data_IF_825104622421
#
_entry.id   IF_825104622421
#
_cell.length_a   1.000
_cell.length_b   1.000
_cell.length_c   1.000
_cell.angle_alpha   90.00
_cell.angle_beta   90.00
_cell.angle_gamma   90.00
#
_symmetry.space_group_name_H-M   'P 1'
#
loop_
_entity.id
_entity.type
_entity.pdbx_description
1 polymer ?
#
# COMPACT_ATOMS: atom_id res chain seq x y z
N UNK A 1 -13.82 5.13 -20.71
CA UNK A 1 -14.34 4.98 -19.34
C UNK A 1 -13.24 4.33 -18.27
N UNK A 2 -12.71 5.00 -17.35
CA UNK A 2 -11.64 4.36 -16.62
C UNK A 2 -11.77 3.56 -15.46
N UNK A 3 -13.07 3.53 -15.40
CA UNK A 3 -13.63 2.97 -13.83
C UNK A 3 -14.66 1.87 -14.43
N UNK A 4 -13.88 1.18 -14.37
CA UNK A 4 -15.01 -0.14 -14.36
C UNK A 4 -15.76 -0.91 -13.03
N UNK A 5 -16.75 -0.77 -12.48
CA UNK A 5 -17.41 -1.36 -11.32
C UNK A 5 -17.06 -2.90 -11.27
N UNK A 6 -16.06 -3.24 -9.91
CA UNK A 6 -15.70 -4.26 -9.80
C UNK A 6 -16.52 -5.22 -8.59
N UNK A 7 -16.87 -6.25 -8.53
CA UNK A 7 -17.60 -6.66 -7.38
C UNK A 7 -17.01 -6.45 -6.03
N UNK A 8 -17.74 -6.51 -4.97
CA UNK A 8 -16.94 -6.68 -3.82
C UNK A 8 -16.24 -7.68 -3.31
N UNK A 9 -16.67 -8.79 -4.17
CA UNK A 9 -15.85 -9.58 -3.40
C UNK A 9 -14.48 -10.11 -4.51
N UNK A 10 -14.49 -9.25 -5.48
CA UNK A 10 -13.57 -9.49 -6.30
C UNK A 10 -12.24 -8.48 -5.90
N UNK A 11 -12.31 -7.36 -5.24
CA UNK A 11 -12.04 -6.53 -4.59
C UNK A 11 -11.46 -6.45 -3.41
N UNK A 12 -12.08 -7.44 -2.81
CA UNK A 12 -11.73 -8.22 -1.59
C UNK A 12 -10.61 -9.32 -1.95
N UNK A 13 -10.66 -10.06 -2.77
CA UNK A 13 -9.76 -10.67 -2.97
C UNK A 13 -8.24 -10.43 -3.73
N UNK A 14 -8.50 -9.15 -4.19
CA UNK A 14 -6.96 -8.63 -4.66
C UNK A 14 -7.14 -8.42 -3.19
N UNK A 15 -7.06 -7.63 -2.43
CA UNK A 15 -6.63 -7.00 -1.31
C UNK A 15 -6.01 -8.01 -0.55
N UNK A 16 -6.42 -8.91 -0.43
CA UNK A 16 -6.23 -9.80 0.23
C UNK A 16 -5.37 -10.64 -0.06
N UNK A 17 -4.60 -11.30 -1.51
CA UNK A 17 -3.93 -11.73 -2.25
C UNK A 17 -2.51 -11.08 -2.53
N UNK A 18 -3.16 -9.61 -2.67
CA UNK A 18 -1.95 -8.32 -1.92
C UNK A 18 -0.96 -9.01 -0.90
N UNK A 19 -1.69 -8.93 -0.19
CA UNK A 19 -1.28 -9.07 1.54
C UNK A 19 -0.88 -10.13 1.90
N UNK A 20 -1.17 -11.30 0.92
CA UNK A 20 -0.31 -12.59 1.85
C UNK A 20 0.88 -12.54 0.62
N UNK A 21 1.07 -11.97 -0.59
CA UNK A 21 2.10 -11.51 -0.60
C UNK A 21 3.41 -10.62 -0.24
N UNK A 22 3.09 -9.72 0.65
CA UNK A 22 3.49 -9.00 1.52
C UNK A 22 4.30 -10.35 2.57
N UNK A 23 5.68 -9.94 3.37
CA UNK A 23 6.32 -10.85 3.99
C UNK A 23 5.99 -10.35 5.62
N UNK A 24 5.43 -11.81 6.01
CA UNK A 24 4.20 -11.40 7.54
C UNK A 24 5.67 -11.76 8.25
N UNK A 25 5.28 -10.92 9.45
CA UNK A 25 6.46 -11.49 10.78
C UNK A 25 5.98 -12.92 11.61
N UNK A 26 4.99 -13.22 11.39
CA UNK A 26 5.01 -14.84 11.62
C UNK A 26 5.04 -15.66 10.97
N UNK A 27 5.99 -15.56 9.95
CA UNK A 27 6.28 -16.89 8.79
C UNK A 27 8.02 -16.22 8.89
N UNK A 28 8.34 -14.90 9.24
CA UNK A 28 9.70 -14.55 8.41
C UNK A 28 10.38 -13.62 9.59
N UNK A 29 11.72 -13.94 10.22
CA UNK A 29 12.48 -13.05 11.27
C UNK A 29 12.34 -12.07 10.53
N UNK A 30 11.40 -10.60 10.47
CA UNK A 30 11.35 -9.08 10.24
C UNK A 30 12.10 -8.21 11.12
N UNK A 31 13.16 -7.97 11.15
CA UNK A 31 14.08 -6.92 12.10
C UNK A 31 14.06 -6.06 12.03
N UNK A 32 13.73 -4.58 12.39
CA UNK A 32 14.24 -3.73 11.58
C UNK A 32 13.09 -2.59 11.48
N UNK A 33 11.85 -3.32 10.73
CA UNK A 33 10.89 -3.20 9.51
C UNK A 33 9.78 -2.37 10.87
N UNK A 34 9.15 -1.41 10.04
CA UNK A 34 8.30 -0.56 11.21
C UNK A 34 6.54 -1.93 10.26
N UNK A 35 6.34 -2.05 11.71
CA UNK A 35 5.01 -2.67 11.33
C UNK A 35 4.06 -2.59 12.71
N UNK A 36 2.69 -2.47 12.71
CA UNK A 36 1.80 -2.41 13.30
C UNK A 36 1.74 -3.59 13.87
N UNK A 37 1.64 -4.16 15.22
CA UNK A 37 1.10 -4.71 15.76
C UNK A 37 -0.21 -4.91 16.87
N UNK A 38 -0.61 -5.49 17.19
CA UNK A 38 -1.90 -5.77 18.03
C UNK A 38 -1.45 -6.98 19.25
N UNK A 39 -1.61 -6.66 20.13
CA UNK A 39 -0.97 -7.26 21.53
C UNK A 39 -2.04 -8.36 21.58
N UNK A 40 -2.25 -9.71 21.36
CA UNK A 40 -3.08 -10.38 21.35
C UNK A 40 -3.72 -10.89 22.35
N UNK A 41 -2.93 -10.41 23.57
CA UNK A 41 -3.73 -10.78 25.35
C UNK A 41 -4.55 -9.27 24.97
N UNK A 42 -4.63 -7.95 24.87
CA UNK A 42 -5.23 -7.38 24.36
C UNK A 42 -6.34 -7.37 23.67
N UNK A 43 -5.88 -7.51 22.70
CA UNK A 43 -6.58 -7.95 21.30
C UNK A 43 -6.94 -8.81 20.76
N UNK A 44 -7.46 -9.79 21.28
CA UNK A 44 -7.89 -11.44 20.55
C UNK A 44 -7.87 -11.30 19.05
N UNK A 45 -7.34 -12.46 18.46
CA UNK A 45 -7.92 -12.40 16.89
C UNK A 45 -9.31 -12.74 16.71
N UNK A 46 -9.97 -13.31 17.38
CA UNK A 46 -11.35 -13.52 17.45
C UNK A 46 -11.80 -12.43 17.94
N UNK A 47 -11.33 -11.23 18.45
CA UNK A 47 -12.47 -10.23 18.58
C UNK A 47 -13.59 -9.53 17.72
N UNK A 48 -14.80 -9.08 18.19
CA UNK A 48 -15.88 -9.04 17.17
C UNK A 48 -15.66 -7.81 16.39
N UNK A 49 -14.99 -7.07 16.91
CA UNK A 49 -14.75 -5.69 16.03
C UNK A 49 -13.63 -6.16 14.56
N UNK A 50 -12.62 -7.26 14.96
CA UNK A 50 -11.97 -7.56 14.51
C UNK A 50 -12.65 -8.99 13.12
N UNK A 51 -13.91 -9.47 13.58
CA UNK A 51 -14.56 -10.06 12.88
C UNK A 51 -15.28 -9.66 11.70
N UNK A 52 -15.57 -8.94 12.56
CA UNK A 52 -17.01 -8.00 11.26
C UNK A 52 -16.20 -6.90 10.28
N UNK A 53 -14.94 -6.69 10.43
CA UNK A 53 -14.27 -5.77 10.01
C UNK A 53 -12.88 -6.25 9.08
N UNK A 54 -13.21 -7.51 8.16
CA UNK A 54 -11.81 -7.78 7.53
C UNK A 54 -10.45 -6.76 7.54
N UNK A 55 -10.92 -5.73 6.67
CA UNK A 55 -10.13 -4.88 6.31
C UNK A 55 -9.40 -4.20 7.27
N UNK A 56 -9.54 -4.16 8.77
CA UNK A 56 -8.64 -3.60 10.06
C UNK A 56 -7.80 -4.58 10.11
N UNK A 57 -8.10 -5.94 9.72
CA UNK A 57 -7.01 -6.59 9.55
C UNK A 57 -5.53 -6.25 9.32
N UNK A 58 -5.50 -5.84 7.74
CA UNK A 58 -4.85 -5.31 6.89
C UNK A 58 -3.62 -4.66 7.38
N UNK A 59 -4.67 -3.68 8.47
CA UNK A 59 -3.75 -2.58 8.83
C UNK A 59 -2.70 -3.21 10.28
N UNK A 60 -3.46 -4.28 10.68
CA UNK A 60 -2.72 -4.62 12.30
C UNK A 60 -2.26 -5.55 12.18
N UNK A 61 -1.69 -6.75 11.04
CA UNK A 61 -0.91 -7.95 10.51
C UNK A 61 0.18 -7.56 9.74
N UNK A 62 -0.03 -6.28 8.90
CA UNK A 62 0.64 -5.99 8.16
C UNK A 62 2.39 -5.25 8.06
N UNK A 63 3.64 -4.93 7.84
CA UNK A 63 4.52 -4.39 7.80
C UNK A 63 3.99 -2.81 7.83
N UNK A 64 3.87 -1.95 8.36
CA UNK A 64 3.46 -0.66 7.97
C UNK A 64 4.70 -0.27 7.08
N UNK A 65 3.99 0.01 5.39
CA UNK A 65 4.78 0.35 4.49
C UNK A 65 4.43 2.12 4.59
N UNK A 66 5.86 2.34 4.74
CA UNK A 66 5.87 4.03 5.08
C UNK A 66 6.05 4.99 3.63
N UNK A 67 5.33 4.36 2.30
CA UNK A 67 5.14 5.05 1.10
C UNK A 67 6.82 6.06 0.77
N UNK A 68 7.94 4.80 0.49
CA UNK A 68 9.25 5.53 0.17
C UNK A 68 9.31 4.71 -1.37
N UNK A 69 8.13 4.13 -1.77
CA UNK A 69 8.62 3.43 -3.46
C UNK A 69 8.58 4.05 -4.39
N UNK A 70 9.52 4.06 -4.94
CA UNK A 70 9.47 4.92 -6.59
C UNK A 70 9.53 3.80 -7.25
N UNK A 71 8.66 4.20 -8.42
CA UNK A 71 8.48 3.43 -9.58
C UNK A 71 9.44 2.13 -10.17
N UNK A 72 10.46 2.52 -9.53
CA UNK A 72 11.62 1.55 -10.28
C UNK A 72 12.05 0.67 -8.74
N UNK A 73 11.82 0.63 -8.25
CA UNK A 73 12.18 -0.06 -6.68
C UNK A 73 11.33 -1.04 -6.51
N UNK A 74 11.88 -2.48 -6.14
CA UNK A 74 11.42 -3.02 -5.56
C UNK A 74 11.92 -3.91 -4.25
N UNK A 75 10.95 -3.82 -3.81
CA UNK A 75 10.89 -4.38 -2.10
C UNK A 75 9.90 -5.51 -1.64
N UNK A 76 11.27 -6.86 -1.97
CA UNK A 76 10.28 -7.98 -2.08
C UNK A 76 9.43 -8.43 -0.48
N UNK A 77 9.75 -7.20 0.55
CA UNK A 77 8.95 -7.12 1.78
C UNK A 77 7.51 -6.99 1.81
N UNK A 78 6.96 -5.82 0.62
CA UNK A 78 5.98 -5.66 0.58
C UNK A 78 5.45 -5.89 -1.17
N UNK A 79 5.40 -7.07 -1.79
CA UNK A 79 5.65 -7.46 -3.05
C UNK A 79 4.21 -6.68 -3.51
N UNK A 80 3.18 -7.45 -3.22
CA UNK A 80 1.96 -7.21 -3.04
C UNK A 80 1.02 -5.77 -2.93
N UNK A 81 0.99 -4.98 -1.78
CA UNK A 81 0.80 -3.91 -1.87
C UNK A 81 1.21 -2.67 -2.49
N UNK A 82 2.84 -2.91 -3.18
CA UNK A 82 3.57 -2.50 -4.16
C UNK A 82 3.25 -2.28 -5.34
N UNK A 83 2.16 -3.49 -5.73
CA UNK A 83 1.69 -3.78 -6.89
C UNK A 83 0.57 -3.32 -7.13
N UNK A 84 -0.13 -2.84 -5.97
CA UNK A 84 -1.59 -2.28 -6.00
C UNK A 84 -1.42 -0.39 -5.90
N UNK A 85 -0.03 -0.07 -5.74
CA UNK A 85 0.76 1.23 -5.48
C UNK A 85 0.98 1.53 -7.04
N UNK A 86 1.78 0.94 -7.35
CA UNK A 86 2.00 0.92 -8.76
C UNK A 86 0.88 1.15 -10.24
N UNK A 87 0.11 -0.10 -9.86
CA UNK A 87 -1.25 0.38 -10.17
C UNK A 87 -1.96 1.58 -10.17
N UNK A 88 -1.96 2.35 -9.11
CA UNK A 88 -2.81 3.52 -9.00
C UNK A 88 -1.65 4.71 -9.51
N UNK A 89 -0.77 4.73 -9.38
CA UNK A 89 0.78 6.13 -9.96
C UNK A 89 0.17 5.32 -11.28
N UNK A 90 0.48 4.62 -12.10
CA UNK A 90 -0.09 4.19 -13.44
C UNK A 90 -1.40 5.04 -13.96
N UNK A 91 -2.00 4.57 -13.41
CA UNK A 91 -3.82 5.13 -13.70
C UNK A 91 -3.48 6.40 -13.53
N UNK A 92 -3.27 7.09 -12.60
CA UNK A 92 -3.18 8.80 -12.25
C UNK A 92 -2.56 9.04 -13.44
N UNK A 93 -1.00 8.96 -13.89
CA UNK A 93 -0.15 9.19 -14.57
C UNK A 93 -0.69 9.07 -15.91
N UNK A 94 -0.84 7.60 -16.49
CA UNK A 94 -1.28 7.68 -17.97
C UNK A 94 -2.85 7.89 -18.38
N UNK A 95 -3.73 7.81 -17.30
CA UNK A 95 -5.28 7.53 -17.33
C UNK A 95 -5.74 9.05 -17.38
N UNK A 96 -5.10 10.02 -16.54
CA UNK A 96 -5.36 10.93 -15.81
C UNK A 96 -4.77 12.17 -16.41
N UNK A 97 -3.60 12.28 -16.21
CA UNK A 97 -2.52 13.38 -16.23
C UNK A 97 -1.90 13.28 -18.10
N UNK A 98 -2.09 12.17 -18.20
CA UNK A 98 -1.85 11.84 -20.09
C UNK A 98 -0.33 11.75 -19.96
N UNK A 99 0.44 11.38 -19.08
CA UNK A 99 1.42 10.96 -19.32
C UNK A 99 2.11 9.84 -20.26
N UNK A 100 3.58 9.79 -20.90
CA UNK A 100 3.81 8.93 -21.75
C UNK A 100 4.01 7.16 -20.45
N UNK A 101 3.15 6.29 -21.04
CA UNK A 101 3.87 4.76 -20.39
C UNK A 101 5.23 5.04 -20.14
N UNK A 102 5.79 4.70 -18.53
CA UNK A 102 6.97 4.82 -17.87
C UNK A 102 7.86 5.91 -18.09
N UNK A 103 7.21 7.19 -18.39
CA UNK A 103 7.64 8.46 -18.44
C UNK A 103 7.58 9.02 -16.86
N UNK A 104 7.25 8.77 -16.23
CA UNK A 104 6.48 8.88 -14.88
C UNK A 104 6.98 8.36 -13.38
N UNK A 105 6.96 8.76 -12.62
CA UNK A 105 7.18 8.05 -10.85
C UNK A 105 6.53 8.95 -10.03
N UNK A 106 6.63 8.22 -8.84
CA UNK A 106 5.73 8.74 -7.80
C UNK A 106 5.80 7.73 -6.45
N UNK A 107 4.98 7.81 -5.34
CA UNK A 107 4.97 6.88 -4.32
C UNK A 107 3.20 7.57 -3.92
N UNK A 108 2.52 6.34 -3.02
CA UNK A 108 1.40 7.12 -1.85
C UNK A 108 1.54 7.75 -0.73
N UNK A 109 1.80 9.02 -0.54
CA UNK A 109 2.41 9.96 0.64
C UNK A 109 1.34 9.53 1.52
N UNK A 110 1.24 9.19 2.99
CA UNK A 110 0.57 9.45 3.87
C UNK A 110 -0.17 10.80 4.35
N UNK A 111 -0.22 11.56 3.56
CA UNK A 111 -1.01 13.10 3.82
C UNK A 111 -0.59 14.39 2.53
N UNK A 112 -1.64 15.19 2.19
CA UNK A 112 -1.04 16.01 1.64
C UNK A 112 -0.13 16.89 1.60
N UNK A 113 -0.06 16.83 3.12
CA UNK A 113 1.46 18.12 3.66
C UNK A 113 2.48 17.59 3.17
N UNK A 114 3.09 16.48 3.35
CA UNK A 114 3.68 15.58 2.58
C UNK A 114 4.13 15.80 1.12
N UNK A 115 3.00 15.22 0.52
CA UNK A 115 2.97 15.82 -1.18
C UNK A 115 3.32 16.59 -1.22
N UNK A 116 3.02 18.02 -0.43
CA UNK A 116 2.96 19.48 -0.81
C UNK A 116 4.90 20.09 -0.63
N UNK A 117 4.79 19.32 0.69
CA UNK A 117 6.59 19.63 0.86
C UNK A 117 7.58 18.74 -0.25
N UNK A 118 7.26 18.00 -0.99
CA UNK A 118 7.79 17.02 -1.62
C UNK A 118 7.51 17.85 -3.28
N UNK A 119 6.66 18.15 -3.54
CA UNK A 119 6.96 19.03 -4.53
C UNK A 119 6.79 20.14 -4.56
N UNK A 120 7.28 20.73 -3.66
CA UNK A 120 8.11 21.92 -3.59
C UNK A 120 9.69 21.43 -3.75
N UNK A 121 10.48 20.87 -3.04
CA UNK A 121 11.40 20.03 -3.10
C UNK A 121 11.84 19.51 -4.48
N UNK A 122 10.87 18.91 -5.21
CA UNK A 122 11.47 18.74 -6.39
C UNK A 122 11.19 19.71 -7.17
N UNK A 123 10.25 20.48 -7.47
CA UNK A 123 10.45 21.80 -7.88
C UNK A 123 11.88 22.80 -7.55
N UNK A 124 12.06 22.84 -6.70
CA UNK A 124 13.32 23.38 -6.32
C UNK A 124 14.53 23.33 -6.77
N UNK A 125 14.88 21.82 -7.09
CA UNK A 125 15.79 20.95 -7.26
C UNK A 125 16.04 20.55 -9.23
N UNK A 126 14.74 21.44 -9.46
CA UNK A 126 14.68 21.23 -10.94
C UNK A 126 14.72 23.10 -11.84
#
# INVERSE_FOLDING_TARGET
MYWKQESFNHLKKIVFDALEENSSFHDHSIMGLPATYLDPEIFPADAPFLCDSPYIKCFIENPNHIGLHTYHTSLPTFKGTQSIELDLLRICAEEIYKAESGEYDGYVAPGGTECNIQAIWIYREY
#
